data_IF_460949995773
#
_entry.id   IF_460949995773
#
_cell.length_a   1.000
_cell.length_b   1.000
_cell.length_c   1.000
_cell.angle_alpha   90.00
_cell.angle_beta   90.00
_cell.angle_gamma   90.00
#
_symmetry.space_group_name_H-M   'P 1'
#
loop_
_entity.id
_entity.type
_entity.pdbx_description
1 polymer ?
#
# COMPACT_ATOMS: atom_id res chain seq x y z
N UNK A 1 4.56 6.08 -22.75
CA UNK A 1 3.31 6.10 -24.00
C UNK A 1 1.91 4.79 -23.44
N UNK A 2 0.76 5.20 -22.58
CA UNK A 2 0.30 4.06 -22.08
C UNK A 2 -0.80 3.72 -23.44
N UNK A 3 -0.49 2.14 -22.83
CA UNK A 3 -0.93 1.15 -23.72
C UNK A 3 -2.71 0.76 -24.27
N UNK A 4 -2.98 0.17 -25.61
CA UNK A 4 -4.18 -0.57 -25.71
C UNK A 4 -3.96 -1.78 -25.81
N UNK A 5 -5.17 -2.37 -25.00
CA UNK A 5 -5.42 -3.78 -25.16
C UNK A 5 -5.33 -4.70 -25.97
N UNK A 6 -4.29 -4.76 -26.65
CA UNK A 6 -4.60 -5.90 -27.72
C UNK A 6 -2.86 -7.01 -27.19
N UNK A 7 -3.59 -8.37 -27.01
CA UNK A 7 -3.63 -9.56 -26.84
C UNK A 7 -2.08 -10.18 -26.14
N UNK A 8 -1.49 -9.16 -25.91
CA UNK A 8 0.29 -9.57 -25.07
C UNK A 8 -0.37 -9.17 -23.65
N UNK A 9 0.83 -9.87 -22.89
CA UNK A 9 0.94 -10.05 -21.64
C UNK A 9 1.33 -8.93 -20.98
N UNK A 10 0.91 -8.21 -19.94
CA UNK A 10 1.60 -6.74 -19.14
C UNK A 10 3.47 -6.69 -19.31
N UNK A 11 3.37 -5.55 -19.20
CA UNK A 11 4.75 -5.53 -18.62
C UNK A 11 5.33 -4.90 -17.61
N UNK A 12 6.08 -5.15 -16.49
CA UNK A 12 5.85 -5.04 -14.88
C UNK A 12 7.52 -5.27 -15.05
N UNK A 13 7.80 -3.73 -13.85
CA UNK A 13 8.31 -3.71 -13.15
C UNK A 13 8.29 -4.28 -11.40
N UNK A 14 9.08 -5.45 -10.90
CA UNK A 14 8.60 -6.10 -9.68
C UNK A 14 9.78 -5.43 -9.25
N UNK A 15 9.49 -5.46 -7.65
CA UNK A 15 10.66 -4.91 -6.20
C UNK A 15 10.00 -5.66 -5.51
N UNK A 16 10.75 -6.46 -4.29
CA UNK A 16 10.64 -6.78 -3.48
C UNK A 16 11.84 -6.14 -2.28
N UNK A 17 11.18 -5.85 -1.14
CA UNK A 17 11.82 -5.23 0.01
C UNK A 17 11.73 -6.29 1.67
N UNK A 18 13.00 -6.35 2.30
CA UNK A 18 12.68 -6.41 3.60
C UNK A 18 11.95 -5.96 4.58
N UNK A 19 11.76 -6.36 6.00
CA UNK A 19 11.51 -5.61 6.90
C UNK A 19 11.59 -4.21 7.29
N UNK A 20 13.21 -3.97 6.57
CA UNK A 20 13.06 -2.24 6.60
C UNK A 20 13.36 -1.41 5.79
N UNK A 21 12.63 -1.95 4.67
CA UNK A 21 12.38 -1.27 3.25
C UNK A 21 13.51 -1.34 2.71
N UNK A 22 14.82 -2.26 2.38
CA UNK A 22 15.53 -2.15 1.95
C UNK A 22 15.44 -3.11 0.57
N UNK A 23 16.05 -2.51 -0.82
CA UNK A 23 15.12 -3.70 -1.85
C UNK A 23 16.35 -5.06 -1.74
N UNK A 24 15.64 -6.22 -1.87
CA UNK A 24 16.73 -7.34 -2.03
C UNK A 24 16.23 -7.97 -3.40
N UNK A 25 15.23 -7.66 -4.23
CA UNK A 25 15.58 -7.85 -5.57
C UNK A 25 14.43 -7.12 -6.39
N UNK A 26 15.03 -6.84 -7.88
CA UNK A 26 14.24 -6.24 -8.66
C UNK A 26 14.16 -6.69 -9.92
N UNK A 27 13.00 -7.19 -10.62
CA UNK A 27 12.76 -7.59 -12.31
C UNK A 27 12.07 -6.56 -12.76
N UNK A 28 12.59 -6.37 -13.75
CA UNK A 28 12.06 -5.42 -14.90
C UNK A 28 12.04 -6.59 -15.86
N UNK A 29 10.57 -6.47 -16.58
CA UNK A 29 10.48 -7.07 -18.03
C UNK A 29 10.84 -6.56 -18.74
N UNK A 30 11.23 -6.56 -20.71
CA UNK A 30 11.74 -5.89 -21.07
C UNK A 30 9.95 -5.41 -21.70
N UNK A 31 10.35 -4.16 -22.58
CA UNK A 31 9.44 -2.90 -23.00
C UNK A 31 8.75 -2.43 -21.10
N UNK A 32 9.19 -2.66 -20.00
CA UNK A 32 8.23 -2.32 -18.90
C UNK A 32 8.60 -0.96 -18.90
N UNK A 33 7.93 0.41 -18.35
CA UNK A 33 8.27 1.78 -18.39
C UNK A 33 9.62 1.80 -17.26
N UNK A 34 10.10 2.54 -17.75
CA UNK A 34 11.47 2.80 -17.46
C UNK A 34 11.55 3.49 -15.55
N UNK A 35 10.12 4.66 -15.64
CA UNK A 35 9.32 5.13 -14.44
C UNK A 35 8.68 4.42 -13.67
N UNK A 36 8.60 2.70 -13.96
CA UNK A 36 7.96 2.13 -12.77
C UNK A 36 8.46 1.49 -11.80
N UNK A 37 10.05 1.70 -12.19
CA UNK A 37 11.00 1.50 -10.70
C UNK A 37 10.65 1.89 -9.40
N UNK A 38 10.81 3.51 -9.84
CA UNK A 38 10.44 4.04 -7.92
C UNK A 38 9.45 3.95 -7.80
N UNK A 39 8.09 3.91 -8.97
CA UNK A 39 6.72 3.50 -8.33
C UNK A 39 6.84 2.12 -7.73
N UNK A 40 7.30 1.09 -8.24
CA UNK A 40 7.28 -0.46 -7.80
C UNK A 40 7.89 -0.10 -6.59
N UNK A 41 8.81 0.53 -5.68
CA UNK A 41 10.07 0.68 -4.73
C UNK A 41 8.89 1.32 -3.87
N UNK A 42 8.36 2.18 -4.11
CA UNK A 42 7.31 2.40 -3.58
C UNK A 42 5.84 2.25 -3.10
N UNK A 43 5.73 1.49 -3.61
CA UNK A 43 4.51 0.59 -3.69
C UNK A 43 5.12 -0.31 -2.64
N UNK A 44 5.91 -1.42 -2.65
CA UNK A 44 6.71 -2.27 -1.47
C UNK A 44 6.94 -1.27 -0.42
N UNK A 45 7.66 -0.45 -0.50
CA UNK A 45 7.42 0.21 1.05
C UNK A 45 6.54 0.79 1.71
N UNK A 46 5.68 1.21 0.82
CA UNK A 46 4.41 1.59 1.75
C UNK A 46 3.85 0.20 2.20
N UNK A 47 3.56 -0.66 1.54
CA UNK A 47 2.80 -1.57 1.82
C UNK A 47 3.60 -2.39 2.77
N UNK A 48 4.29 -1.86 3.42
CA UNK A 48 5.25 -2.59 4.10
C UNK A 48 5.07 -2.02 5.18
N UNK A 49 5.30 -0.35 5.43
CA UNK A 49 5.16 0.60 6.45
C UNK A 49 4.09 0.05 7.12
N UNK A 50 3.01 0.31 6.61
CA UNK A 50 1.25 0.50 6.62
C UNK A 50 0.54 -1.07 7.10
N UNK A 51 2.15 -1.87 7.17
CA UNK A 51 1.56 -3.51 7.45
C UNK A 51 2.61 -3.67 9.13
N UNK A 52 3.25 -2.96 9.24
CA UNK A 52 4.55 -3.32 10.31
C UNK A 52 3.46 -2.85 11.44
N UNK A 53 3.63 -4.19 12.50
CA UNK A 53 2.78 -3.57 13.88
C UNK A 53 3.64 -3.20 14.72
N UNK A 54 5.07 -2.37 14.15
CA UNK A 54 5.88 -1.94 15.16
C UNK A 54 5.84 -0.32 14.66
N UNK A 55 5.73 0.64 15.65
CA UNK A 55 6.04 2.04 15.23
C UNK A 55 7.63 1.92 16.08
N UNK A 56 8.76 2.25 14.88
CA UNK A 56 10.12 2.81 15.82
C UNK A 56 10.24 4.36 15.55
N UNK A 57 10.41 4.43 16.96
CA UNK A 57 10.94 6.19 16.88
C UNK A 57 12.35 6.37 16.97
N UNK A 58 12.55 7.72 16.77
CA UNK A 58 14.36 7.94 16.59
C UNK A 58 14.95 7.52 18.41
N UNK A 59 14.30 6.57 19.30
CA UNK A 59 14.73 6.12 20.52
C UNK A 59 14.34 4.98 20.43
N UNK A 60 14.16 4.06 20.01
CA UNK A 60 13.85 2.56 19.60
C UNK A 60 12.41 2.26 19.06
N UNK A 61 12.07 1.03 19.26
CA UNK A 61 10.91 0.47 19.15
C UNK A 61 9.84 1.04 19.82
N UNK A 62 8.51 1.78 19.31
CA UNK A 62 7.17 2.06 20.08
C UNK A 62 6.11 0.61 20.11
N UNK A 63 6.56 -0.60 20.82
CA UNK A 63 5.38 -1.17 20.94
C UNK A 63 3.99 -1.09 20.61
N UNK A 64 3.23 -0.79 19.56
CA UNK A 64 2.04 -0.65 19.80
C UNK A 64 1.28 0.16 19.15
N UNK A 65 1.91 1.41 18.34
CA UNK A 65 0.95 2.34 17.63
C UNK A 65 1.33 2.47 16.42
N UNK A 66 0.53 1.40 15.64
CA UNK A 66 0.37 1.12 13.85
C UNK A 66 0.06 2.56 13.60
N UNK A 67 0.48 2.62 11.83
CA UNK A 67 0.06 3.84 11.57
C UNK A 67 -1.05 4.18 10.97
N UNK A 68 -2.27 3.17 11.29
CA UNK A 68 -3.60 3.49 11.25
C UNK A 68 -4.27 3.03 12.37
N UNK A 69 -4.01 3.63 13.58
CA UNK A 69 -4.05 2.94 14.78
C UNK A 69 -5.59 4.09 14.94
N UNK A 70 -6.22 3.19 15.53
CA UNK A 70 -7.77 3.78 15.63
C UNK A 70 -8.71 3.60 14.62
N UNK A 71 -7.95 3.12 13.66
CA UNK A 71 -8.91 2.69 12.12
C UNK A 71 -9.15 1.77 11.94
N UNK A 72 -8.04 1.03 12.22
CA UNK A 72 -7.62 -0.49 12.28
C UNK A 72 -7.32 -1.46 13.80
N UNK A 73 -6.89 -2.92 13.82
CA UNK A 73 -6.02 -3.26 14.78
C UNK A 73 -4.94 -3.07 14.46
N UNK A 74 -3.75 -2.87 15.67
CA UNK A 74 -2.53 -3.09 14.90
C UNK A 74 -2.05 -4.35 14.36
N UNK A 75 -0.87 -4.50 13.43
CA UNK A 75 -0.39 -5.06 12.59
C UNK A 75 -1.32 -6.13 11.66
N UNK A 76 -2.61 -5.15 11.26
CA UNK A 76 -3.39 -4.74 10.31
C UNK A 76 -2.57 -5.37 8.61
N UNK A 77 -2.74 -6.38 7.92
CA UNK A 77 -2.22 -6.36 6.75
C UNK A 77 -2.96 -5.46 5.93
N UNK A 78 -2.19 -4.65 5.25
CA UNK A 78 -3.11 -3.92 4.53
C UNK A 78 -2.16 -3.36 3.29
N UNK A 79 -3.25 -3.41 2.02
CA UNK A 79 -2.05 -2.83 0.75
C UNK A 79 -2.01 -1.54 0.47
N UNK A 80 -1.36 -1.19 -0.78
CA UNK A 80 -1.28 0.25 -1.14
C UNK A 80 -3.08 0.69 -1.92
N UNK A 81 -3.60 -0.57 -2.27
CA UNK A 81 -5.28 -0.18 -2.71
C UNK A 81 -6.11 0.08 -1.47
N UNK A 82 -5.73 -0.48 -0.03
CA UNK A 82 -6.34 -0.50 1.33
C UNK A 82 -6.16 1.14 1.48
N UNK A 83 -4.78 1.55 0.95
CA UNK A 83 -4.49 2.99 1.72
C UNK A 83 -4.94 4.07 0.95
N UNK A 84 -5.55 3.58 -0.77
CA UNK A 84 -6.21 4.23 -1.50
C UNK A 84 -7.48 4.92 -1.34
N UNK A 85 -8.25 3.54 -0.87
CA UNK A 85 -9.70 3.58 -0.73
C UNK A 85 -9.52 4.48 0.74
N UNK A 86 -8.67 4.63 1.55
CA UNK A 86 -8.53 5.18 2.57
C UNK A 86 -8.47 7.05 2.53
N UNK A 87 -7.93 6.89 1.10
CA UNK A 87 -7.25 8.59 0.66
C UNK A 87 -8.57 8.74 0.06
N UNK A 88 -9.57 8.70 -0.56
CA UNK A 88 -10.95 9.24 -1.17
C UNK A 88 -10.87 10.61 -0.52
N UNK A 89 -11.25 11.66 -1.73
CA UNK A 89 -11.40 12.84 -1.12
C UNK A 89 -13.22 12.59 -0.89
N UNK A 90 -13.83 11.94 -1.54
CA UNK A 90 -15.42 11.28 -1.20
C UNK A 90 -15.36 9.74 -0.50
N UNK A 91 -15.80 9.88 0.42
CA UNK A 91 -15.80 8.42 1.44
C UNK A 91 -17.03 8.16 1.67
N UNK A 92 -17.16 6.86 1.75
CA UNK A 92 -16.91 5.95 1.40
C UNK A 92 -16.96 5.35 -0.52
N UNK A 93 -16.05 5.35 -1.11
CA UNK A 93 -15.40 5.56 -2.56
C UNK A 93 -16.92 4.68 -3.20
N UNK A 94 -18.12 4.75 -4.00
CA UNK A 94 -19.06 4.19 -4.79
C UNK A 94 -20.44 3.88 -4.23
N UNK A 95 -20.66 4.39 -2.70
CA UNK A 95 -21.50 4.86 -2.02
C UNK A 95 -21.83 6.33 -1.96
N UNK A 96 -23.09 6.71 -2.77
CA UNK A 96 -23.53 7.98 -1.96
C UNK A 96 -23.95 8.02 -0.88
N UNK A 97 -22.90 7.97 0.49
CA UNK A 97 -23.29 8.00 2.03
C UNK A 97 -22.90 9.24 2.31
N UNK A 98 -23.03 10.56 1.37
CA UNK A 98 -23.12 11.95 1.96
C UNK A 98 -25.01 12.20 2.38
N UNK A 99 -24.94 11.82 3.48
CA UNK A 99 -26.24 12.87 4.03
C UNK A 99 -26.43 14.18 3.34
N UNK A 100 -27.28 14.62 2.52
CA UNK A 100 -27.97 15.57 1.57
C UNK A 100 -27.37 17.06 2.01
N UNK A 101 -26.62 17.22 3.23
CA UNK A 101 -26.13 18.58 3.66
C UNK A 101 -24.68 19.07 3.65
N UNK A 102 -23.91 18.34 2.31
CA UNK A 102 -22.73 19.19 2.79
C UNK A 102 -23.08 20.62 2.21
N UNK A 103 -23.18 21.61 2.80
CA UNK A 103 -22.92 22.70 2.58
C UNK A 103 -21.85 23.06 2.05
N UNK A 104 -21.76 23.91 0.77
CA UNK A 104 -20.67 24.08 0.06
C UNK A 104 -19.44 25.10 0.52
N UNK A 105 -19.63 25.32 1.59
CA UNK A 105 -18.85 26.14 2.86
C UNK A 105 -18.54 25.66 3.96
N UNK A 106 -18.84 23.98 4.14
CA UNK A 106 -18.27 23.43 4.78
C UNK A 106 -16.33 22.90 4.63
N UNK A 107 -15.51 22.41 5.72
CA UNK A 107 -14.50 22.31 5.14
C UNK A 107 -14.17 21.04 4.49
N UNK A 108 -13.25 20.54 3.63
CA UNK A 108 -13.32 19.38 2.76
C UNK A 108 -13.02 18.12 3.18
N UNK A 109 -13.71 18.42 4.69
CA UNK A 109 -13.24 17.22 5.92
C UNK A 109 -14.23 16.06 6.41
N UNK A 110 -15.51 16.81 6.15
CA UNK A 110 -16.73 15.82 6.29
C UNK A 110 -17.54 15.28 5.70
N UNK A 111 -16.42 14.33 4.95
CA UNK A 111 -16.95 13.34 3.77
C UNK A 111 -15.78 12.75 2.98
N UNK A 112 -14.67 13.09 3.40
CA UNK A 112 -13.36 12.88 3.20
C UNK A 112 -12.70 11.20 3.79
N UNK A 113 -12.03 10.37 3.11
CA UNK A 113 -10.78 9.59 3.87
C UNK A 113 -10.26 10.06 4.39
N UNK A 114 -10.06 8.97 5.85
CA UNK A 114 -8.88 8.97 6.91
C UNK A 114 -7.65 9.38 6.61
N UNK A 115 -7.47 9.20 5.22
CA UNK A 115 -5.71 9.66 4.65
C UNK A 115 -5.46 10.58 3.75
N UNK A 116 -6.98 11.01 3.54
CA UNK A 116 -7.21 11.80 2.34
C UNK A 116 -6.30 13.23 2.47
N UNK A 117 -6.08 13.70 3.82
CA UNK A 117 -5.08 14.52 3.90
C UNK A 117 -3.68 14.28 3.69
N UNK A 118 -3.39 13.65 4.59
CA UNK A 118 -2.13 12.85 4.00
C UNK A 118 -1.72 12.27 2.70
N UNK A 119 -2.47 11.97 1.70
CA UNK A 119 -2.44 11.75 0.11
C UNK A 119 -2.07 13.12 -0.36
N UNK A 120 -3.41 14.60 -0.02
CA UNK A 120 -2.51 15.88 -0.43
C UNK A 120 -1.28 16.04 -0.46
N UNK A 121 -0.67 15.92 1.25
CA UNK A 121 0.51 16.59 1.95
C UNK A 121 1.72 15.52 1.08
N UNK A 122 1.60 14.62 0.60
CA UNK A 122 2.30 13.60 -0.40
C UNK A 122 2.39 13.87 -1.48
N UNK A 123 1.58 14.96 -1.88
CA UNK A 123 1.82 15.66 -3.42
C UNK A 123 2.06 16.55 -3.29
N UNK A 124 3.01 16.94 -2.28
CA UNK A 124 3.51 18.62 -2.16
C UNK A 124 5.09 18.58 -2.58
N UNK A 125 5.71 19.28 -3.43
CA UNK A 125 6.81 19.28 -4.30
C UNK A 125 7.85 18.16 -2.79
N UNK A 126 8.99 17.22 -3.62
CA UNK A 126 10.07 17.60 -2.60
C UNK A 126 10.61 18.36 -1.38
N UNK A 127 10.45 17.56 -0.40
CA UNK A 127 11.28 17.68 0.72
C UNK A 127 12.65 17.45 1.27
N UNK A 128 13.70 17.85 0.56
CA UNK A 128 15.39 17.78 1.09
C UNK A 128 15.26 17.01 2.26
N UNK A 129 14.82 17.14 3.89
CA UNK A 129 14.82 17.12 4.59
C UNK A 129 14.31 15.54 5.10
N UNK A 130 13.52 14.96 3.89
CA UNK A 130 13.24 13.56 4.25
C UNK A 130 13.51 12.51 3.28
N UNK A 131 14.55 12.76 2.70
CA UNK A 131 15.68 11.74 1.78
C UNK A 131 16.93 11.07 1.70
N UNK A 132 17.12 9.91 2.25
CA UNK A 132 18.16 9.12 1.80
C UNK A 132 18.85 9.30 3.51
N UNK A 133 19.02 9.94 4.75
CA UNK A 133 19.54 9.73 5.94
C UNK A 133 18.92 10.76 6.82
N UNK A 134 17.59 10.68 7.07
CA UNK A 134 17.33 11.30 8.03
C UNK A 134 16.40 10.60 9.18
N UNK A 135 17.11 10.59 10.66
CA UNK A 135 16.02 9.83 11.17
C UNK A 135 14.55 10.32 11.36
N UNK A 136 13.41 9.48 11.59
CA UNK A 136 12.13 9.57 11.47
C UNK A 136 12.04 11.09 11.63
N UNK A 137 11.86 11.78 10.83
CA UNK A 137 10.39 13.17 10.54
C UNK A 137 9.19 12.37 10.65
N UNK A 138 9.03 12.17 12.25
CA UNK A 138 7.82 11.62 12.81
C UNK A 138 6.70 11.89 11.70
N UNK A 139 5.87 11.39 11.52
CA UNK A 139 4.78 11.65 10.47
C UNK A 139 3.65 11.61 11.83
N UNK A 140 4.04 11.40 13.14
CA UNK A 140 3.70 11.03 14.63
C UNK A 140 4.73 11.21 15.09
N UNK A 141 4.84 11.85 16.64
CA UNK A 141 6.07 11.90 17.28
C UNK A 141 6.52 10.31 17.41
N UNK A 142 7.35 9.61 17.08
CA UNK A 142 7.17 8.02 17.27
C UNK A 142 7.22 7.17 16.18
N UNK A 143 6.76 7.74 14.88
CA UNK A 143 7.03 7.11 13.52
C UNK A 143 8.29 7.38 12.64
N UNK A 144 9.27 6.26 12.41
CA UNK A 144 10.04 6.37 11.51
C UNK A 144 9.57 5.78 10.14
N UNK A 145 9.19 6.89 9.40
CA UNK A 145 9.51 6.71 7.88
C UNK A 145 10.81 6.60 7.34
N UNK A 146 10.66 5.38 6.77
CA UNK A 146 11.56 4.85 5.71
C UNK A 146 11.56 4.82 4.52
N UNK A 147 10.38 5.73 4.11
CA UNK A 147 9.55 6.13 2.63
C UNK A 147 10.31 6.58 2.01
N UNK A 148 12.14 6.97 1.95
CA UNK A 148 12.82 7.51 0.78
C UNK A 148 12.49 7.66 -0.59
N UNK A 149 11.48 7.15 -1.13
CA UNK A 149 10.58 7.74 -1.88
C UNK A 149 9.06 8.09 -1.97
N UNK A 150 8.94 8.75 -0.79
CA UNK A 150 7.07 9.13 -0.57
C UNK A 150 6.51 7.88 -0.68
N UNK A 151 5.55 7.79 -0.24
CA UNK A 151 3.99 7.40 0.14
C UNK A 151 3.27 6.87 -1.23
N UNK A 152 3.19 5.74 -1.75
CA UNK A 152 2.39 5.11 -2.45
C UNK A 152 0.48 4.69 -2.64
N UNK A 153 -0.01 5.48 -2.89
CA UNK A 153 -1.73 5.43 -2.70
C UNK A 153 -2.06 4.54 -3.69
N UNK A 154 -0.78 4.01 -4.35
CA UNK A 154 -1.80 3.07 -5.93
C UNK A 154 -1.30 1.46 -5.92
N UNK A 155 -2.38 0.94 -6.52
CA UNK A 155 -2.56 -0.57 -6.27
C UNK A 155 -1.13 -1.23 -6.58
N UNK A 156 -0.93 -2.37 -6.24
CA UNK A 156 0.45 -3.14 -6.95
C UNK A 156 1.12 -2.86 -5.23
N UNK A 157 1.49 -2.63 -4.39
CA UNK A 157 2.19 -3.08 -3.24
C UNK A 157 1.12 -3.98 -2.19
N UNK A 158 2.04 -4.93 -2.02
CA UNK A 158 1.30 -6.26 -0.84
C UNK A 158 2.46 -6.31 0.55
N UNK A 159 1.43 -6.49 1.56
CA UNK A 159 2.91 -7.28 2.54
C UNK A 159 2.98 -8.60 2.21
N UNK A 160 4.23 -9.12 2.82
CA UNK A 160 4.66 -10.51 2.31
C UNK A 160 4.91 -11.01 3.74
N UNK A 161 4.64 -11.97 4.00
CA UNK A 161 4.28 -12.74 5.54
C UNK A 161 4.94 -14.46 5.34
N UNK A 162 5.66 -14.37 6.52
CA UNK A 162 5.74 -16.33 7.49
C UNK A 162 5.53 -16.29 8.01
N UNK A 163 5.24 -17.42 8.27
CA UNK A 163 4.46 -18.04 10.06
C UNK A 163 3.52 -16.85 10.38
N UNK A 164 3.35 -16.11 10.00
CA UNK A 164 2.17 -14.99 10.84
C UNK A 164 3.34 -13.39 11.16
N UNK A 165 4.49 -13.83 10.58
CA UNK A 165 4.80 -12.56 10.81
C UNK A 165 5.59 -11.75 9.43
N UNK A 166 5.34 -10.25 9.34
CA UNK A 166 5.88 -9.58 7.85
C UNK A 166 7.05 -10.04 7.89
N UNK A 167 7.22 -9.77 6.78
CA UNK A 167 8.81 -10.12 6.57
C UNK A 167 9.65 -9.16 5.52
N UNK A 168 8.35 -8.76 4.77
CA UNK A 168 8.46 -7.53 3.77
C UNK A 168 7.35 -6.97 3.12
N UNK A 169 8.04 -6.83 2.18
CA UNK A 169 6.63 -6.32 0.78
C UNK A 169 7.10 -6.69 -0.26
N UNK A 170 6.09 -6.62 -1.58
CA UNK A 170 6.12 -6.50 -3.22
C UNK A 170 5.72 -5.52 -3.59
N UNK A 171 5.93 -4.98 -4.48
CA UNK A 171 5.67 -3.85 -5.26
C UNK A 171 5.85 -3.74 -6.84
N UNK A 172 4.74 -3.43 -7.74
CA UNK A 172 4.75 -3.80 -8.72
C UNK A 172 3.97 -2.63 -9.54
N UNK A 173 4.44 -2.28 -10.85
CA UNK A 173 4.07 -1.62 -11.42
C UNK A 173 4.25 -1.51 -12.96
N UNK A 174 3.03 -1.16 -13.47
CA UNK A 174 2.78 -1.46 -15.14
C UNK A 174 1.88 -1.15 -15.80
N UNK A 175 1.09 -1.43 -16.45
CA UNK A 175 0.07 -1.44 -17.42
C UNK A 175 -1.35 -0.80 -16.78
N UNK A 176 -1.41 -0.90 -15.78
CA UNK A 176 -2.59 -0.33 -14.37
C UNK A 176 -2.63 -0.85 -13.18
N UNK A 177 -3.35 -0.10 -12.06
CA UNK A 177 -3.41 -0.61 -10.73
C UNK A 177 -3.55 -1.87 -10.45
N UNK A 178 -4.88 -2.22 -11.06
CA UNK A 178 -5.22 -3.53 -10.99
C UNK A 178 -4.44 -4.36 -11.19
N UNK A 179 -3.76 -4.58 -12.71
CA UNK A 179 -2.99 -5.40 -13.12
C UNK A 179 -1.81 -5.45 -12.12
N UNK A 180 -1.06 -4.21 -11.56
CA UNK A 180 0.05 -4.64 -10.72
C UNK A 180 -0.29 -5.10 -9.62
N UNK A 181 -1.82 -5.59 -8.88
CA UNK A 181 -1.98 -5.83 -7.73
C UNK A 181 -1.87 -7.85 -7.92
N UNK A 182 -2.84 -7.62 -9.28
CA UNK A 182 -2.85 -9.32 -9.66
C UNK A 182 -1.53 -9.81 -9.81
N UNK A 183 -0.71 -8.87 -10.52
CA UNK A 183 0.74 -9.16 -10.82
C UNK A 183 1.64 -9.74 -9.42
N UNK A 184 0.90 -8.86 -8.10
CA UNK A 184 1.71 -9.00 -7.11
C UNK A 184 1.29 -9.80 -5.98
N UNK A 185 0.12 -10.48 -6.30
CA UNK A 185 -0.18 -11.35 -5.68
C UNK A 185 -0.32 -12.78 -6.47
N UNK A 186 -0.49 -13.23 -7.45
CA UNK A 186 0.24 -13.70 -8.18
C UNK A 186 1.85 -14.52 -7.82
N UNK A 187 2.66 -13.50 -7.72
CA UNK A 187 4.12 -13.17 -7.70
C UNK A 187 4.02 -14.34 -5.80
N UNK A 188 3.46 -13.22 -4.91
CA UNK A 188 3.03 -14.10 -3.72
C UNK A 188 3.06 -15.53 -4.22
N UNK A 189 2.15 -15.83 -4.60
CA UNK A 189 1.62 -17.63 -4.33
C UNK A 189 2.53 -18.19 -4.79
N UNK A 190 2.82 -17.97 -6.52
CA UNK A 190 4.02 -18.71 -6.87
C UNK A 190 5.22 -18.72 -6.25
N UNK A 191 5.75 -17.68 -5.28
CA UNK A 191 6.82 -17.88 -4.78
C UNK A 191 6.51 -19.00 -3.38
N UNK A 192 5.44 -18.86 -3.10
CA UNK A 192 4.95 -19.90 -1.69
C UNK A 192 5.03 -21.33 -2.54
N UNK A 193 4.73 -21.43 -3.60
CA UNK A 193 4.90 -22.63 -4.33
C UNK A 193 5.78 -23.53 -4.54
N UNK A 194 6.81 -22.52 -4.96
CA UNK A 194 8.40 -22.68 -5.36
C UNK A 194 9.44 -22.89 -3.86
N UNK A 195 8.72 -22.65 -2.97
CA UNK A 195 9.41 -22.75 -1.31
C UNK A 195 9.05 -23.52 -0.38
N UNK A 196 7.60 -23.84 -0.73
CA UNK A 196 6.95 -24.97 0.08
C UNK A 196 6.29 -24.35 1.36
N UNK A 197 5.90 -23.31 1.74
CA UNK A 197 5.04 -22.27 2.86
C UNK A 197 4.62 -21.23 2.01
N UNK A 198 3.80 -20.80 2.77
CA UNK A 198 2.78 -19.38 2.39
C UNK A 198 3.32 -18.22 3.01
N UNK A 199 3.45 -17.55 1.76
CA UNK A 199 4.37 -16.31 1.77
C UNK A 199 3.20 -15.37 2.38
N UNK A 200 1.52 -15.60 1.96
CA UNK A 200 0.42 -15.26 2.45
C UNK A 200 -0.08 -14.50 3.46
N UNK A 201 -0.23 -12.79 4.01
CA UNK A 201 -0.51 -12.50 4.91
C UNK A 201 -1.95 -13.05 5.36
N UNK A 202 -1.83 -13.88 7.14
CA UNK A 202 -3.23 -14.83 7.77
C UNK A 202 -4.49 -13.81 7.38
N UNK A 203 -5.32 -15.06 7.13
CA UNK A 203 -6.69 -14.33 6.36
C UNK A 203 -7.45 -13.24 7.76
N UNK A 204 -7.47 -13.49 8.84
CA UNK A 204 -7.72 -12.94 10.34
C UNK A 204 -6.97 -11.16 9.84
N UNK A 205 -5.99 -11.41 9.72
CA UNK A 205 -5.47 -9.81 9.91
C UNK A 205 -5.51 -8.89 8.67
N UNK A 206 -6.36 -9.65 7.50
CA UNK A 206 -6.15 -8.90 5.93
C UNK A 206 -6.98 -7.67 6.48
N UNK A 207 -6.82 -6.33 6.04
CA UNK A 207 -7.83 -5.21 5.41
C UNK A 207 -9.63 -5.74 5.25
N UNK A 208 -9.61 -6.34 4.51
CA UNK A 208 -10.99 -6.46 4.36
C UNK A 208 -12.09 -7.45 5.26
N UNK A 209 -11.27 -7.85 6.67
CA UNK A 209 -11.88 -8.02 7.50
C UNK A 209 -12.33 -7.17 8.58
N UNK A 210 -11.95 -6.23 8.41
CA UNK A 210 -12.02 -5.03 9.09
C UNK A 210 -12.97 -3.50 8.09
N UNK A 211 -13.58 -2.84 8.37
CA UNK A 211 -14.92 -2.07 7.92
C UNK A 211 -14.20 -0.39 8.80
N UNK A 212 -14.21 0.62 8.05
CA UNK A 212 -14.21 1.96 8.29
C UNK A 212 -15.46 2.58 8.03
N UNK A 213 -16.17 3.46 8.85
CA UNK A 213 -17.46 3.80 8.34
C UNK A 213 -18.48 3.17 7.71
N UNK A 214 -18.86 1.68 8.19
CA UNK A 214 -19.69 1.02 7.06
C UNK A 214 -19.24 0.61 6.13
N UNK A 215 -17.91 0.86 5.68
CA UNK A 215 -17.49 0.29 4.67
C UNK A 215 -16.35 -0.69 4.37
N UNK A 216 -16.69 -1.96 4.05
CA UNK A 216 -15.29 -3.27 4.51
C UNK A 216 -14.06 -2.50 3.26
N UNK A 217 -12.93 -2.74 3.94
CA UNK A 217 -11.74 -2.25 3.38
C UNK A 217 -11.51 -3.09 2.13
N UNK A 218 -10.71 -2.35 1.33
CA UNK A 218 -10.39 -3.68 -0.12
C UNK A 218 -8.54 -4.17 0.73
N UNK A 219 -8.50 -5.24 0.31
CA UNK A 219 -7.03 -6.00 0.77
C UNK A 219 -6.67 -6.55 -0.55
N UNK A 220 -6.65 -7.40 -1.24
CA UNK A 220 -6.13 -8.12 -2.98
C UNK A 220 -7.70 -8.44 -3.55
N UNK A 221 -7.92 -7.37 -4.46
CA UNK A 221 -9.11 -8.05 -5.51
C UNK A 221 -8.29 -9.88 -5.99
N UNK A 222 -8.55 -10.86 -5.42
CA UNK A 222 -8.86 -12.12 -6.26
C UNK A 222 -9.42 -11.78 -7.40
N UNK A 223 -9.63 -12.58 -8.32
CA UNK A 223 -10.09 -12.70 -9.67
C UNK A 223 -11.59 -13.47 -8.73
N UNK A 224 -12.81 -12.71 -9.60
CA UNK A 224 -14.10 -12.93 -9.43
C UNK A 224 -14.00 -14.69 -10.42
N UNK A 225 -13.22 -14.85 -11.30
CA UNK A 225 -13.48 -16.05 -12.19
C UNK A 225 -12.14 -16.09 -12.48
N UNK A 226 -11.50 -17.60 -12.08
CA UNK A 226 -10.47 -18.06 -12.57
C UNK A 226 -10.38 -18.35 -13.86
N UNK A 227 -11.19 -18.56 -14.26
CA UNK A 227 -11.48 -18.75 -16.52
C UNK A 227 -12.77 -17.96 -17.00
N UNK A 228 -12.39 -16.73 -17.26
CA UNK A 228 -12.89 -15.85 -18.02
C UNK A 228 -12.10 -14.69 -18.72
#
# INVERSE_FOLDING_TARGET
>A
GLRLPSKSACRVVLVVVDREGIVLGVRRMEDAAVGALDSAIAKARTARLYSDPLVVDEDGALQGLHPLTGLVPAGTAVTTRTLWFLSQPFFPPGIDASAPDHDMVAPFDAGSGPLYELAIENRKPFRFEQMGFAPAAPIDPGVQDDSQNGLCFVAGGIPVYRAGALIGAIGVCGDGPAQSERVASEAIAGASLALGFDLSAPHAIRANQFAYQGATLPYAKSPQNPDG
#
